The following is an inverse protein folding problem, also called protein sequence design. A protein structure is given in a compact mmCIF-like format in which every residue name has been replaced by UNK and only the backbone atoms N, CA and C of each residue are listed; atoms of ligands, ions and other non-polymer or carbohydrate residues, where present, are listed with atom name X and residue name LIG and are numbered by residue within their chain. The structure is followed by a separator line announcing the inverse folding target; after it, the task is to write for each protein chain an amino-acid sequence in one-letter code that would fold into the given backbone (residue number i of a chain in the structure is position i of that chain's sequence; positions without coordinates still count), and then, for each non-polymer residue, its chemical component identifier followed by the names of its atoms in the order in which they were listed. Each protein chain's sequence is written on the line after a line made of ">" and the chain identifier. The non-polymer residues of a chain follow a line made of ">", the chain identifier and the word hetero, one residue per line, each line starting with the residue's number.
data_IF_419807721261
#
_entry.id   IF_419807721261
#
_cell.length_a   1.000
_cell.length_b   1.000
_cell.length_c   1.000
_cell.angle_alpha   90.00
_cell.angle_beta   90.00
_cell.angle_gamma   90.00
#
_symmetry.space_group_name_H-M   'P 1'
#
loop_
_entity.id
_entity.type
_entity.pdbx_description
1 polymer ?
#
# COMPACT_ATOMS: atom_id res chain seq x y z
N UNK A 1 3.06 -27.31 34.41
CA UNK A 1 2.37 -26.06 34.62
C UNK A 1 0.77 -27.22 34.37
N UNK A 2 -0.19 -26.46 35.19
CA UNK A 2 -1.32 -27.33 35.18
C UNK A 2 -2.32 -26.34 33.41
N UNK A 3 -2.94 -27.58 33.34
CA UNK A 3 -3.88 -26.98 31.97
C UNK A 3 -4.77 -25.30 32.34
N UNK A 4 -5.04 -25.16 33.20
CA UNK A 4 -5.41 -23.31 33.91
C UNK A 4 -4.61 -22.79 33.15
N UNK A 5 -3.29 -23.12 33.90
CA UNK A 5 -1.87 -21.98 33.75
C UNK A 5 -1.49 -22.13 31.83
N UNK A 6 -1.85 -22.89 31.43
CA UNK A 6 -1.51 -23.08 29.92
C UNK A 6 -2.54 -22.17 29.54
N UNK A 7 -4.03 -22.21 29.62
CA UNK A 7 -4.96 -21.46 29.53
C UNK A 7 -4.92 -20.36 29.65
N UNK A 8 -4.16 -19.61 30.19
CA UNK A 8 -4.38 -18.52 31.13
C UNK A 8 -3.47 -17.97 30.19
N UNK A 9 -2.49 -18.29 30.29
CA UNK A 9 -0.99 -18.10 29.31
C UNK A 9 -0.97 -17.41 28.07
N UNK A 10 -2.22 -18.45 27.41
CA UNK A 10 -2.59 -18.64 25.95
C UNK A 10 -3.77 -17.88 25.92
N UNK A 11 -4.56 -17.32 26.54
CA UNK A 11 -5.28 -16.61 26.81
C UNK A 11 -4.91 -14.59 26.85
N UNK A 12 -4.08 -14.91 27.87
CA UNK A 12 -3.22 -13.43 27.92
C UNK A 12 -2.74 -13.02 26.51
N UNK A 13 -1.30 -14.16 26.04
CA UNK A 13 -1.13 -13.61 24.53
C UNK A 13 -2.10 -13.99 23.43
N UNK A 14 -3.01 -14.33 23.46
CA UNK A 14 -4.29 -13.33 22.31
C UNK A 14 -4.73 -12.32 22.32
N UNK A 15 -4.95 -12.02 23.74
CA UNK A 15 -5.33 -10.27 24.15
C UNK A 15 -3.95 -9.62 23.83
N UNK A 16 -2.85 -9.95 23.83
CA UNK A 16 -1.81 -9.08 23.53
C UNK A 16 -1.62 -8.81 21.60
N UNK A 17 -1.63 -10.14 21.77
CA UNK A 17 -1.82 -9.99 19.84
C UNK A 17 -2.87 -9.15 19.41
N UNK A 18 -4.08 -9.20 20.03
CA UNK A 18 -5.46 -8.40 19.66
C UNK A 18 -5.17 -6.92 19.48
N UNK A 19 -4.67 -6.71 20.73
CA UNK A 19 -4.37 -5.36 21.02
C UNK A 19 -3.15 -4.32 20.51
N UNK A 20 -1.93 -5.65 20.07
CA UNK A 20 -0.62 -5.30 19.28
C UNK A 20 -1.22 -4.96 17.90
N UNK A 21 -2.12 -5.87 17.05
CA UNK A 21 -2.47 -6.21 15.73
C UNK A 21 -3.20 -5.21 15.40
N UNK A 22 -4.30 -4.98 16.52
CA UNK A 22 -5.65 -3.49 16.44
C UNK A 22 -4.78 -2.36 16.22
N UNK A 23 -3.75 -1.76 17.29
CA UNK A 23 -3.11 -0.41 17.17
C UNK A 23 -2.41 -0.22 16.15
N UNK A 24 -1.67 -1.38 15.50
CA UNK A 24 -1.02 -1.70 14.22
C UNK A 24 -1.98 -0.93 13.03
N UNK A 25 -2.95 -1.56 12.74
CA UNK A 25 -4.01 -1.75 11.76
C UNK A 25 -4.68 0.08 12.01
N UNK A 26 -5.36 0.38 13.62
CA UNK A 26 -5.28 1.50 13.63
C UNK A 26 -4.19 2.32 13.63
N UNK A 27 -3.54 2.14 13.58
CA UNK A 27 -1.95 3.67 13.01
C UNK A 27 -1.76 3.29 11.66
N UNK A 28 -1.94 2.18 11.27
CA UNK A 28 -1.82 2.55 9.03
C UNK A 28 -3.27 2.72 8.69
N UNK A 29 -4.26 2.54 9.57
CA UNK A 29 -5.44 3.51 8.82
C UNK A 29 -5.00 4.92 9.13
N UNK A 30 -4.63 5.89 10.18
CA UNK A 30 -3.83 7.05 10.46
C UNK A 30 -3.29 7.78 9.51
N UNK A 31 -2.47 6.80 9.41
CA UNK A 31 -0.91 7.26 8.76
C UNK A 31 -1.70 7.25 6.94
N UNK A 32 -2.27 6.59 6.71
CA UNK A 32 -2.56 6.53 5.48
C UNK A 32 -3.41 7.81 4.98
N UNK A 33 -4.52 8.20 5.82
CA UNK A 33 -5.42 9.49 6.16
C UNK A 33 -4.46 10.61 5.87
N UNK A 34 -3.28 10.73 6.71
CA UNK A 34 -2.85 12.16 6.81
C UNK A 34 -2.43 12.64 5.62
N UNK A 35 -1.93 11.92 4.77
CA UNK A 35 -1.44 12.50 3.46
C UNK A 35 -2.68 13.08 2.61
N UNK A 36 -3.89 12.36 2.80
CA UNK A 36 -4.94 12.66 1.75
C UNK A 36 -5.21 13.88 2.20
N UNK A 37 -5.02 14.84 3.01
CA UNK A 37 -5.30 16.17 3.20
C UNK A 37 -5.12 16.63 3.11
N UNK A 38 -3.65 16.73 2.61
CA UNK A 38 -2.31 17.71 2.49
C UNK A 38 -2.32 17.64 0.58
N UNK A 39 -1.75 16.31 0.26
CA UNK A 39 -1.55 15.91 -1.13
C UNK A 39 -2.66 16.51 -2.10
N UNK A 40 -1.78 17.13 -2.83
CA UNK A 40 -2.77 17.63 -4.27
C UNK A 40 -3.67 16.85 -4.84
N UNK A 41 -4.93 17.49 -5.24
CA UNK A 41 -6.00 16.39 -5.42
C UNK A 41 -5.77 16.32 -6.91
N UNK A 42 -5.91 15.25 -7.55
CA UNK A 42 -6.19 15.16 -8.94
C UNK A 42 -7.29 15.35 -9.76
N UNK A 43 -7.73 16.14 -10.95
CA UNK A 43 -9.03 16.69 -11.28
C UNK A 43 -8.71 15.62 -12.56
N UNK A 44 -7.90 15.43 -13.53
CA UNK A 44 -8.34 15.15 -14.79
C UNK A 44 -6.69 14.10 -14.85
N UNK A 45 -7.12 13.62 -16.12
CA UNK A 45 -5.88 12.65 -16.48
C UNK A 45 -4.64 13.28 -16.80
N UNK A 46 -4.51 14.55 -17.19
CA UNK A 46 -3.47 15.52 -17.69
C UNK A 46 -2.73 15.73 -16.13
N UNK A 47 -3.69 15.69 -15.14
CA UNK A 47 -3.09 15.80 -13.95
C UNK A 47 -2.15 14.85 -13.34
N UNK A 48 -2.88 13.32 -13.38
CA UNK A 48 -2.48 12.02 -13.00
C UNK A 48 -1.38 11.76 -13.76
N UNK A 49 -0.55 12.22 -15.30
CA UNK A 49 -0.16 11.84 -15.88
C UNK A 49 1.57 12.78 -15.32
N UNK A 50 1.17 13.90 -15.36
CA UNK A 50 2.22 14.46 -15.15
C UNK A 50 2.46 14.43 -13.43
N UNK A 51 1.71 13.83 -12.16
CA UNK A 51 1.84 13.04 -11.11
C UNK A 51 3.13 12.35 -11.05
N UNK A 52 2.56 11.06 -12.14
CA UNK A 52 2.90 9.98 -12.07
C UNK A 52 4.46 10.66 -12.75
N UNK A 53 4.54 11.10 -13.24
CA UNK A 53 6.06 11.62 -14.25
C UNK A 53 6.57 12.04 -13.16
N UNK A 54 6.18 13.32 -12.25
CA UNK A 54 7.00 13.90 -11.42
C UNK A 54 7.32 12.57 -10.53
N UNK A 55 6.74 11.77 -10.21
CA UNK A 55 6.82 10.93 -8.49
C UNK A 55 7.72 9.21 -9.20
N UNK A 56 7.70 9.50 -10.40
CA UNK A 56 8.31 8.27 -10.79
C UNK A 56 9.80 8.29 -11.03
N UNK A 57 10.13 9.89 -11.47
CA UNK A 57 11.44 10.16 -11.47
C UNK A 57 11.94 10.97 -10.11
N UNK A 58 11.23 11.19 -8.71
CA UNK A 58 12.12 10.71 -7.53
C UNK A 58 12.44 9.74 -7.07
N UNK A 59 11.40 8.33 -7.87
CA UNK A 59 11.81 6.73 -7.49
C UNK A 59 12.83 6.66 -8.15
N UNK A 60 13.59 7.24 -9.69
CA UNK A 60 13.91 6.84 -10.57
C UNK A 60 13.67 5.49 -11.13
N UNK A 61 12.44 5.73 -11.37
CA UNK A 61 11.89 4.43 -11.68
C UNK A 61 12.42 4.57 -13.54
N UNK A 62 12.38 3.45 -13.65
CA UNK A 62 12.77 2.98 -15.29
C UNK A 62 11.59 1.82 -16.01
N UNK A 63 10.78 1.73 -14.88
CA UNK A 63 9.60 1.02 -15.63
C UNK A 63 8.27 1.72 -16.23
N UNK A 64 8.24 1.15 -17.46
CA UNK A 64 7.13 1.81 -18.12
C UNK A 64 5.61 1.82 -17.28
N UNK A 65 4.91 2.87 -17.09
CA UNK A 65 3.84 3.12 -16.42
C UNK A 65 2.80 3.57 -17.08
N UNK A 66 1.36 3.28 -17.49
CA UNK A 66 0.69 3.63 -17.80
C UNK A 66 -0.52 4.23 -16.87
N UNK A 67 -0.63 5.35 -16.44
CA UNK A 67 -1.43 5.73 -15.60
C UNK A 67 -3.27 5.87 -16.15
N UNK A 68 -4.51 5.72 -15.60
CA UNK A 68 -5.77 5.67 -15.99
C UNK A 68 -6.30 6.58 -14.69
N UNK A 69 -7.56 7.69 -15.16
CA UNK A 69 -8.16 8.13 -13.95
C UNK A 69 -9.18 7.61 -14.28
N UNK A 70 -10.13 7.75 -12.88
CA UNK A 70 -11.27 7.49 -13.19
C UNK A 70 -12.07 8.62 -12.25
N UNK A 71 -13.39 8.76 -12.66
CA UNK A 71 -14.64 8.73 -11.84
C UNK A 71 -15.07 8.20 -10.78
N UNK A 72 -14.75 7.35 -10.62
CA UNK A 72 -15.12 6.49 -9.38
C UNK A 72 -13.95 5.78 -8.95
N UNK A 73 -14.25 6.02 -7.23
CA UNK A 73 -13.33 5.54 -5.91
C UNK A 73 -12.06 3.94 -6.62
N UNK A 74 -11.17 4.03 -6.90
CA UNK A 74 -10.04 3.58 -7.22
C UNK A 74 -8.58 3.66 -7.00
N UNK A 75 -8.02 2.89 -6.30
CA UNK A 75 -6.90 3.39 -5.79
C UNK A 75 -5.67 1.55 -5.88
N UNK A 76 -5.26 1.20 -6.80
CA UNK A 76 -4.51 0.52 -7.09
C UNK A 76 -3.48 0.26 -8.44
N UNK A 77 -2.64 -0.53 -8.28
CA UNK A 77 -1.27 -0.46 -9.28
C UNK A 77 -1.74 -2.19 -9.55
N UNK A 78 -1.55 -2.34 -11.16
CA UNK A 78 -1.32 -3.98 -11.55
C UNK A 78 -0.22 -3.86 -12.83
N UNK A 79 0.30 -5.16 -12.34
CA UNK A 79 1.55 -5.26 -13.67
C UNK A 79 0.63 -6.32 -14.31
N UNK A 80 0.96 -5.56 -16.01
CA UNK A 80 0.64 -5.36 -17.52
C UNK A 80 1.59 -6.79 -17.49
N UNK A 81 1.21 -7.50 -18.84
CA UNK A 81 2.48 -8.85 -19.87
C UNK A 81 3.39 -7.50 -19.85
N UNK A 82 4.87 -8.25 -20.22
CA UNK A 82 5.84 -7.32 -21.00
C UNK A 82 6.41 -6.55 -19.65
N UNK A 83 6.09 -6.81 -18.56
CA UNK A 83 6.80 -5.55 -17.77
C UNK A 83 6.31 -4.85 -17.30
N UNK A 84 5.19 -4.28 -18.04
CA UNK A 84 4.41 -2.78 -18.04
C UNK A 84 3.83 -2.55 -16.36
N UNK A 85 3.67 -1.61 -15.82
CA UNK A 85 2.82 -1.40 -15.10
C UNK A 85 1.17 -0.55 -15.70
N UNK A 86 0.13 -0.78 -14.88
CA UNK A 86 -0.66 0.27 -14.91
C UNK A 86 -0.98 0.37 -13.43
N UNK A 87 -1.11 2.24 -13.42
CA UNK A 87 -1.88 2.59 -11.98
C UNK A 87 -3.35 2.85 -12.08
N UNK A 88 -3.90 2.79 -11.36
CA UNK A 88 -5.34 2.89 -11.51
C UNK A 88 -6.03 3.96 -10.58
N UNK A 89 -6.38 5.33 -10.56
CA UNK A 89 -6.44 6.14 -9.62
C UNK A 89 -7.88 7.03 -10.27
N UNK A 90 -8.60 7.44 -8.99
CA UNK A 90 -10.22 7.52 -9.00
C UNK A 90 -10.95 7.95 -7.71
N UNK A 91 -11.98 8.95 -7.79
CA UNK A 91 -12.80 9.31 -7.57
C UNK A 91 -12.44 10.24 -5.95
N UNK A 92 -12.73 9.89 -4.62
CA UNK A 92 -12.41 10.46 -3.25
C UNK A 92 -10.61 10.17 -2.51
N UNK A 93 -10.49 9.44 -3.69
CA UNK A 93 -9.30 9.02 -3.10
C UNK A 93 -7.91 9.61 -4.18
N UNK A 94 -8.35 10.12 -5.59
CA UNK A 94 -7.89 10.67 -6.04
C UNK A 94 -6.62 11.92 -6.17
N UNK A 95 -5.38 11.59 -5.64
CA UNK A 95 -4.69 12.52 -5.03
C UNK A 95 -3.45 11.91 -5.02
N UNK A 96 -2.31 12.95 -5.31
CA UNK A 96 -1.00 12.49 -4.94
C UNK A 96 -0.16 11.54 -4.24
N UNK A 97 -0.69 11.64 -2.93
CA UNK A 97 -0.46 10.41 -1.80
C UNK A 97 -0.75 8.83 -2.30
N UNK A 98 -1.71 9.21 -3.09
CA UNK A 98 -2.58 7.43 -3.94
C UNK A 98 -1.57 6.99 -4.61
N UNK A 99 -0.69 8.38 -5.68
CA UNK A 99 0.15 7.87 -6.78
C UNK A 99 1.03 7.48 -6.01
N UNK A 100 2.24 7.87 -4.87
CA UNK A 100 3.00 7.72 -4.20
C UNK A 100 3.44 6.38 -3.72
N UNK A 101 1.89 6.01 -3.21
CA UNK A 101 1.71 4.47 -2.30
C UNK A 101 1.51 3.85 -3.36
N UNK A 102 0.93 3.69 -4.54
CA UNK A 102 0.64 2.75 -5.50
C UNK A 102 2.30 2.67 -6.49
N UNK A 103 2.98 3.34 -6.97
CA UNK A 103 4.39 3.85 -7.49
C UNK A 103 5.37 2.72 -6.68
N UNK A 104 5.38 3.11 -5.35
CA UNK A 104 5.98 2.42 -4.25
C UNK A 104 5.84 0.84 -4.48
N UNK A 105 4.70 0.49 -4.54
CA UNK A 105 4.53 -1.16 -4.72
C UNK A 105 5.45 -1.54 -6.04
N UNK A 106 5.23 -0.66 -7.28
CA UNK A 106 5.75 -1.23 -8.56
C UNK A 106 7.40 -0.78 -8.44
N UNK A 107 8.01 -0.33 -7.64
CA UNK A 107 9.32 0.37 -7.08
C UNK A 107 9.42 -0.75 -6.72
N UNK A 108 9.30 -1.17 -5.48
CA UNK A 108 9.74 -2.37 -4.58
C UNK A 108 9.70 -4.20 -5.41
N UNK A 109 8.72 -3.95 -6.21
CA UNK A 109 8.14 -5.20 -6.80
C UNK A 109 7.27 -6.23 -6.17
N UNK A 110 6.42 -5.42 -5.68
CA UNK A 110 5.46 -5.99 -4.84
C UNK A 110 4.43 -6.52 -5.56
N UNK A 111 4.20 -6.39 -6.92
CA UNK A 111 3.03 -6.82 -7.73
C UNK A 111 4.25 -7.82 -8.32
N UNK A 112 5.25 -8.33 -8.04
CA UNK A 112 6.34 -9.45 -8.91
C UNK A 112 5.75 -10.80 -8.52
N UNK A 113 5.46 -10.76 -7.48
CA UNK A 113 4.89 -12.46 -7.04
C UNK A 113 3.78 -12.98 -7.54
N UNK A 114 3.78 -13.95 -8.07
CA UNK A 114 2.27 -14.67 -8.86
C UNK A 114 1.76 -15.17 -7.85
N UNK A 115 0.21 -14.55 -7.41
CA UNK A 115 -1.05 -14.82 -6.27
C UNK A 115 -0.38 -16.63 -6.22
N UNK A 116 -0.17 -17.19 -7.00
CA UNK A 116 -0.64 -19.05 -7.33
C UNK A 116 0.51 -19.44 -6.33
N UNK A 117 1.42 -18.99 -6.49
CA UNK A 117 2.94 -20.00 -5.61
C UNK A 117 3.10 -19.83 -4.10
N UNK A 118 2.05 -19.28 -3.63
CA UNK A 118 2.18 -19.06 -1.82
C UNK A 118 1.50 -19.28 -1.02
N UNK A 119 0.91 -19.98 0.05
CA UNK A 119 0.17 -20.06 0.97
C UNK A 119 -0.59 -18.94 1.39
N UNK A 120 -1.90 -18.45 0.56
CA UNK A 120 -2.79 -17.08 0.77
C UNK A 120 -2.38 -16.65 1.73
N UNK A 121 -2.93 -16.97 2.93
CA UNK A 121 -2.33 -16.42 4.15
C UNK A 121 -1.26 -15.98 4.92
N UNK A 122 -0.17 -16.69 4.36
CA UNK A 122 1.11 -15.97 4.80
C UNK A 122 1.42 -14.88 3.83
N UNK A 123 0.85 -14.85 2.53
CA UNK A 123 1.36 -13.89 1.74
C UNK A 123 0.07 -12.31 1.88
N UNK A 124 -1.01 -13.00 2.31
CA UNK A 124 -1.90 -11.73 3.07
C UNK A 124 -1.43 -11.16 3.77
N UNK A 125 -0.67 -11.76 5.32
CA UNK A 125 0.28 -11.18 6.08
C UNK A 125 1.30 -10.55 5.71
N UNK A 126 2.44 -11.35 4.67
CA UNK A 126 3.42 -10.23 4.28
C UNK A 126 2.76 -9.18 3.67
N UNK A 127 2.02 -9.16 2.68
CA UNK A 127 1.10 -7.57 2.25
C UNK A 127 0.94 -6.68 3.36
N UNK A 128 0.03 -7.18 4.10
CA UNK A 128 -0.62 -6.40 5.38
C UNK A 128 0.56 -5.68 6.30
N UNK A 129 1.32 -6.47 6.69
CA UNK A 129 2.25 -6.61 7.27
C UNK A 129 3.85 -5.69 7.21
N UNK A 130 4.30 -5.76 5.40
CA UNK A 130 5.34 -5.38 5.05
C UNK A 130 5.09 -4.90 4.25
N UNK A 131 4.78 -4.91 3.17
CA UNK A 131 4.39 -4.50 1.61
C UNK A 131 3.36 -3.31 1.93
N UNK A 132 2.66 -2.96 2.08
CA UNK A 132 1.19 -1.98 2.82
C UNK A 132 1.89 -0.69 3.79
N UNK A 133 2.71 -1.35 4.86
CA UNK A 133 3.14 -0.32 5.71
C UNK A 133 4.65 0.46 4.84
N UNK A 134 4.94 0.30 4.31
CA UNK A 134 6.37 0.73 3.50
C UNK A 134 5.74 1.42 2.49
N UNK A 135 4.53 1.27 1.81
CA UNK A 135 4.37 2.30 0.86
C UNK A 135 3.61 3.66 1.39
N UNK A 136 2.73 3.09 2.90
CA UNK A 136 2.72 4.41 3.70
C UNK A 136 3.44 5.12 4.06
N UNK A 137 4.44 4.25 4.06
CA UNK A 137 5.53 5.28 4.89
C UNK A 137 5.98 6.17 3.91
N UNK A 138 6.45 5.41 2.94
CA UNK A 138 6.74 5.91 1.39
C UNK A 138 6.09 7.73 1.19
N UNK A 139 4.87 7.18 0.86
CA UNK A 139 4.07 8.00 0.74
C UNK A 139 3.37 9.62 1.87
N UNK A 140 3.64 8.89 3.28
CA UNK A 140 3.87 10.01 4.27
C UNK A 140 4.67 10.72 4.12
N UNK A 141 6.47 10.41 3.99
CA UNK A 141 7.47 10.97 4.38
C UNK A 141 8.81 10.85 3.49
N UNK A 142 8.25 9.93 2.22
CA UNK A 142 9.01 9.68 1.56
C UNK A 142 10.39 8.61 1.66
N UNK A 143 10.44 8.15 2.21
CA UNK A 143 11.30 7.16 2.97
C UNK A 143 11.48 5.93 2.41
N UNK A 144 12.61 5.51 1.94
CA UNK A 144 12.65 4.36 1.12
C UNK A 144 12.93 3.23 1.72
N UNK A 145 12.70 2.19 1.98
CA UNK A 145 12.35 0.82 3.05
C UNK A 145 12.55 -0.18 2.42
#
# INVERSE_FOLDING_TARGET
>A
MSPNEISDYVTEGMKWLSIGGGTYIASLTILNGVPRLFSERINSQEDLDRIVDEEANKLSMTKSITPKFHDFWIESSIKLDGGNYEINIGGFGARRSAVRHELYHIHRGHLEHPWKKSNGFLRALNYIFREEPQAIVYEVFRLKL
#
